data_IF_889514832368
#
_entry.id   IF_889514832368
#
_cell.length_a   1.000
_cell.length_b   1.000
_cell.length_c   1.000
_cell.angle_alpha   90.00
_cell.angle_beta   90.00
_cell.angle_gamma   90.00
#
_symmetry.space_group_name_H-M   'P 1'
#
loop_
_entity.id
_entity.type
_entity.pdbx_description
1 polymer ?
#
# COMPACT_ATOMS: atom_id res chain seq x y z
N UNK A 1 -29.23 17.68 1.90
CA UNK A 1 -27.50 17.70 1.06
C UNK A 1 -26.98 16.60 2.14
N UNK A 2 -26.22 16.23 1.26
CA UNK A 2 -25.51 14.85 1.28
C UNK A 2 -24.05 15.07 1.31
N UNK A 3 -23.21 14.97 2.02
CA UNK A 3 -21.47 15.17 1.84
C UNK A 3 -20.52 13.75 1.84
N UNK A 4 -19.95 13.21 1.22
CA UNK A 4 -19.64 12.01 0.57
C UNK A 4 -17.70 12.33 0.52
N UNK A 5 -17.34 10.92 0.69
CA UNK A 5 -16.03 11.32 -0.13
C UNK A 5 -15.71 9.99 -0.99
N UNK A 6 -15.77 10.62 -2.61
CA UNK A 6 -15.62 9.92 -3.68
C UNK A 6 -14.15 9.18 -3.96
N UNK A 7 -13.98 8.16 -4.14
CA UNK A 7 -12.76 7.54 -4.53
C UNK A 7 -12.70 6.58 -5.76
N UNK A 8 -12.14 6.58 -6.85
CA UNK A 8 -11.80 6.29 -7.78
C UNK A 8 -10.61 5.25 -8.07
N UNK A 9 -10.37 3.36 -7.75
CA UNK A 9 -9.72 2.54 -7.56
C UNK A 9 -8.53 3.05 -8.43
N UNK A 10 -8.85 2.82 -10.32
CA UNK A 10 -8.54 2.57 -10.92
C UNK A 10 -7.73 4.05 -11.67
N UNK A 11 -7.79 5.07 -10.93
CA UNK A 11 -6.54 6.15 -10.77
C UNK A 11 -6.31 6.66 -9.76
N UNK A 12 -6.62 6.24 -8.92
CA UNK A 12 -5.84 6.63 -7.70
C UNK A 12 -6.36 8.24 -6.73
N UNK A 13 -7.73 8.60 -7.42
CA UNK A 13 -7.60 9.61 -7.47
C UNK A 13 -8.72 9.35 -6.32
N UNK A 14 -9.00 10.39 -5.52
CA UNK A 14 -10.14 10.67 -4.04
C UNK A 14 -10.03 12.10 -3.61
N UNK A 15 -11.70 12.16 -3.85
CA UNK A 15 -12.36 13.93 -3.44
C UNK A 15 -13.38 13.67 -2.34
N UNK A 16 -12.72 14.63 -1.31
CA UNK A 16 -13.67 15.04 -0.18
C UNK A 16 -14.26 15.78 -0.42
N UNK A 17 -15.78 15.89 0.73
CA UNK A 17 -16.51 16.49 0.92
C UNK A 17 -17.71 16.84 -0.42
N UNK A 18 -17.62 16.03 -1.24
CA UNK A 18 -18.13 15.78 -2.66
C UNK A 18 -19.32 16.10 -1.98
N UNK A 19 -20.56 17.40 -2.74
CA UNK A 19 -21.67 17.57 -2.07
C UNK A 19 -22.66 16.98 -3.04
N UNK A 20 -23.59 16.31 -2.43
CA UNK A 20 -24.96 15.99 -3.25
C UNK A 20 -25.92 16.59 -2.66
N UNK A 21 -26.67 17.72 -3.66
CA UNK A 21 -27.77 18.30 -3.32
C UNK A 21 -29.03 17.50 -3.33
N UNK A 22 -30.16 18.31 -2.37
CA UNK A 22 -31.65 17.20 -2.45
C UNK A 22 -31.96 17.47 -3.63
N UNK A 23 -33.00 16.06 -3.57
CA UNK A 23 -33.05 16.24 -5.06
C UNK A 23 -32.41 15.87 -6.51
N UNK A 24 -31.43 16.33 -6.17
CA UNK A 24 -30.52 15.70 -7.41
C UNK A 24 -31.43 14.31 -8.12
N UNK A 25 -30.93 14.57 -9.68
CA UNK A 25 -31.37 13.41 -10.16
C UNK A 25 -29.80 12.88 -10.32
N UNK A 26 -30.24 11.21 -10.21
CA UNK A 26 -29.01 10.35 -10.38
C UNK A 26 -27.77 11.01 -11.56
N UNK A 27 -28.68 11.02 -13.05
CA UNK A 27 -28.04 11.66 -13.69
C UNK A 27 -27.14 13.00 -13.67
N UNK A 28 -27.88 13.75 -13.41
CA UNK A 28 -26.71 14.81 -12.66
C UNK A 28 -25.59 14.80 -11.61
N UNK A 29 -26.42 14.09 -10.66
CA UNK A 29 -25.26 13.16 -9.72
C UNK A 29 -23.81 12.70 -9.98
N UNK A 30 -24.13 11.98 -11.31
CA UNK A 30 -22.92 11.44 -12.38
C UNK A 30 -22.37 11.83 -13.08
N UNK A 31 -23.13 13.34 -13.65
CA UNK A 31 -22.51 14.36 -14.12
C UNK A 31 -21.23 15.05 -13.02
N UNK A 32 -21.92 15.53 -11.99
CA UNK A 32 -21.14 16.43 -11.15
C UNK A 32 -19.56 15.70 -10.65
N UNK A 33 -19.95 14.02 -10.83
CA UNK A 33 -18.29 12.81 -10.26
C UNK A 33 -17.64 13.28 -11.46
N UNK A 34 -18.31 13.29 -12.72
CA UNK A 34 -17.42 12.94 -14.11
C UNK A 34 -16.81 14.60 -14.65
N UNK A 35 -17.08 15.10 -13.85
CA UNK A 35 -16.60 16.99 -13.48
C UNK A 35 -15.25 16.55 -12.46
N UNK A 36 -15.83 16.44 -11.51
CA UNK A 36 -14.87 16.63 -10.10
C UNK A 36 -13.62 15.69 -10.26
N UNK A 37 -13.25 14.27 -11.01
CA UNK A 37 -12.65 13.66 -11.36
C UNK A 37 -11.86 13.28 -12.38
N UNK A 38 -12.51 14.37 -12.85
CA UNK A 38 -11.87 14.48 -14.45
C UNK A 38 -12.36 12.44 -15.34
N UNK A 39 -13.07 12.69 -15.26
CA UNK A 39 -13.89 10.82 -15.85
C UNK A 39 -14.90 11.16 -17.14
N UNK A 40 -14.46 10.28 -18.32
CA UNK A 40 -15.85 10.31 -19.23
C UNK A 40 -16.78 9.09 -19.20
N UNK A 41 -16.04 8.07 -18.01
CA UNK A 41 -17.00 7.71 -16.98
C UNK A 41 -17.68 7.46 -15.80
N UNK A 42 -18.67 7.26 -15.12
CA UNK A 42 -18.95 7.37 -13.72
C UNK A 42 -20.15 6.36 -13.49
N UNK A 43 -19.43 5.45 -12.70
CA UNK A 43 -20.48 4.42 -12.09
C UNK A 43 -20.31 4.68 -10.43
N UNK A 44 -21.32 4.38 -9.64
CA UNK A 44 -20.95 4.68 -8.36
C UNK A 44 -21.31 3.16 -7.64
N UNK A 45 -20.52 2.73 -6.57
CA UNK A 45 -20.63 1.67 -5.56
C UNK A 45 -20.50 2.21 -4.49
N UNK A 46 -21.29 1.28 -3.19
CA UNK A 46 -20.42 1.39 -2.20
C UNK A 46 -19.80 0.83 -1.72
N UNK A 47 -18.72 0.64 -0.62
CA UNK A 47 -17.05 0.51 -0.30
C UNK A 47 -17.46 -1.17 -0.41
N UNK A 48 -18.47 -2.10 0.00
CA UNK A 48 -18.39 -3.72 -0.52
C UNK A 48 -18.72 -3.67 -2.11
N UNK A 49 -18.47 -2.58 -2.80
CA UNK A 49 -19.03 -3.15 -4.31
C UNK A 49 -19.96 -3.39 -5.24
N UNK A 50 -21.26 -2.58 -4.16
CA UNK A 50 -22.81 -3.01 -4.53
C UNK A 50 -22.95 -1.32 -5.34
N UNK A 51 -23.60 -1.73 -6.74
CA UNK A 51 -23.97 -0.43 -7.41
C UNK A 51 -24.92 0.45 -6.51
N UNK A 52 -24.81 1.50 -6.52
CA UNK A 52 -25.62 3.18 -6.11
C UNK A 52 -26.68 3.55 -7.27
N UNK A 53 -28.10 2.96 -7.87
CA UNK A 53 -28.39 3.38 -8.68
C UNK A 53 -29.14 4.84 -8.11
N UNK A 54 -29.39 4.95 -6.74
CA UNK A 54 -29.78 6.42 -6.41
C UNK A 54 -29.00 6.84 -5.29
N UNK A 55 -28.28 7.74 -5.83
CA UNK A 55 -27.04 8.25 -5.31
C UNK A 55 -27.73 9.10 -3.90
N UNK A 56 -29.44 10.09 -4.12
CA UNK A 56 -29.74 11.11 -3.28
C UNK A 56 -30.68 10.23 -2.08
N UNK A 57 -30.66 8.94 -2.25
CA UNK A 57 -31.52 8.42 -1.18
C UNK A 57 -30.69 7.43 -0.67
N UNK A 58 -29.74 6.99 -1.17
CA UNK A 58 -28.70 5.76 -1.07
C UNK A 58 -27.98 6.25 0.07
N UNK A 59 -27.24 7.26 0.04
CA UNK A 59 -26.06 7.89 0.68
C UNK A 59 -26.28 8.66 1.81
N UNK A 60 -25.77 8.50 2.65
CA UNK A 60 -25.83 9.06 3.97
C UNK A 60 -24.04 10.32 3.99
N UNK A 61 -24.77 11.58 5.03
CA UNK A 61 -23.29 12.12 5.18
C UNK A 61 -21.78 11.38 5.31
N UNK A 62 -20.94 11.63 5.20
CA UNK A 62 -19.51 10.89 5.93
C UNK A 62 -19.06 9.52 4.87
N UNK A 63 -20.16 9.14 4.12
CA UNK A 63 -19.88 8.06 3.32
C UNK A 63 -19.19 7.94 2.11
N UNK A 64 -18.24 7.03 1.93
CA UNK A 64 -16.87 6.22 1.21
C UNK A 64 -17.88 5.90 -0.20
N UNK A 65 -17.30 6.15 -1.24
CA UNK A 65 -17.89 5.98 -2.50
C UNK A 65 -17.14 5.59 -3.45
N UNK A 66 -17.04 4.03 -3.58
CA UNK A 66 -16.41 3.60 -4.85
C UNK A 66 -16.46 4.10 -6.46
N UNK A 67 -15.96 4.90 -7.35
CA UNK A 67 -15.89 5.23 -8.65
C UNK A 67 -15.24 4.59 -9.69
N UNK A 68 -16.39 3.79 -10.58
CA UNK A 68 -15.54 3.09 -11.90
C UNK A 68 -15.93 4.71 -12.74
N UNK A 69 -14.26 4.23 -13.24
CA UNK A 69 -14.45 5.15 -14.41
C UNK A 69 -14.11 4.79 -15.98
N UNK A 70 -14.64 3.29 -15.84
CA UNK A 70 -15.01 2.75 -17.36
C UNK A 70 -16.50 1.94 -16.88
N UNK A 71 -16.78 1.94 -18.23
CA UNK A 71 -18.04 1.18 -18.34
C UNK A 71 -17.69 -0.99 -18.29
N UNK A 72 -16.28 -1.29 -18.49
CA UNK A 72 -16.08 -2.12 -18.21
C UNK A 72 -15.27 -3.01 -17.21
N UNK A 73 -15.14 -1.64 -16.00
CA UNK A 73 -14.34 -1.47 -14.89
C UNK A 73 -15.11 -2.79 -13.49
N UNK A 74 -14.92 -3.68 -13.67
CA UNK A 74 -15.61 -4.35 -12.08
C UNK A 74 -15.05 -3.51 -11.02
N UNK A 75 -16.03 -3.60 -10.13
CA UNK A 75 -15.57 -3.06 -9.16
C UNK A 75 -15.27 -3.90 -7.92
N UNK A 76 -14.60 -3.78 -7.26
CA UNK A 76 -14.11 -4.75 -6.11
C UNK A 76 -14.25 -4.08 -5.00
N UNK A 77 -14.37 -5.01 -3.39
CA UNK A 77 -14.69 -4.18 -2.15
C UNK A 77 -13.77 -3.22 -1.86
N UNK A 78 -13.93 -1.99 -1.26
CA UNK A 78 -12.84 -1.42 -0.20
C UNK A 78 -12.09 -2.56 0.65
N UNK A 79 -10.79 -2.87 0.28
CA UNK A 79 -10.39 -3.28 0.91
C UNK A 79 -9.75 -2.52 2.32
N UNK A 80 -9.58 -2.81 3.46
CA UNK A 80 -8.91 -1.83 4.43
C UNK A 80 -7.77 -2.06 4.49
N UNK A 81 -6.61 -0.93 4.28
CA UNK A 81 -5.07 -1.15 4.15
C UNK A 81 -4.62 -1.90 5.65
N UNK A 82 -3.88 -2.92 5.31
CA UNK A 82 -2.94 -3.69 6.34
C UNK A 82 -2.08 -3.57 6.45
N UNK A 83 -1.11 -4.36 7.40
CA UNK A 83 0.09 -4.75 7.05
C UNK A 83 0.27 -5.91 8.27
N UNK A 84 1.21 -7.23 7.75
CA UNK A 84 1.28 -8.25 8.21
C UNK A 84 2.52 -9.17 8.18
N UNK A 85 2.80 -9.61 9.32
CA UNK A 85 3.74 -10.96 8.73
C UNK A 85 2.32 -12.13 8.49
N UNK A 86 3.43 -12.61 7.38
CA UNK A 86 2.68 -13.20 6.47
C UNK A 86 3.76 -14.84 6.65
N UNK A 87 3.58 -15.88 6.52
CA UNK A 87 3.92 -17.03 6.76
C UNK A 87 2.97 -18.38 5.79
N UNK A 88 2.49 -17.64 5.11
CA UNK A 88 1.41 -18.70 4.44
C UNK A 88 -0.11 -19.04 4.73
N UNK A 89 -0.56 -18.73 5.79
CA UNK A 89 -1.81 -18.57 6.62
C UNK A 89 -2.90 -18.56 5.81
N UNK A 90 -3.01 -18.04 4.31
CA UNK A 90 -4.15 -17.98 3.91
C UNK A 90 -4.03 -18.90 2.50
N UNK A 91 -3.34 -20.45 2.54
CA UNK A 91 -3.58 -21.10 1.40
C UNK A 91 -4.22 -21.89 1.05
N UNK A 92 -5.46 -22.05 2.17
CA UNK A 92 -6.58 -22.65 1.41
C UNK A 92 -7.36 -21.87 0.42
N UNK A 93 -6.70 -20.08 0.13
CA UNK A 93 -7.88 -19.70 -0.54
C UNK A 93 -7.15 -19.49 -1.80
N UNK A 94 -5.40 -19.80 -1.94
CA UNK A 94 -5.44 -19.85 -2.83
C UNK A 94 -5.59 -20.68 -4.29
N UNK A 95 -5.34 -20.32 -5.52
CA UNK A 95 -6.04 -20.89 -6.76
C UNK A 95 -5.53 -22.33 -6.77
N UNK A 96 -6.33 -23.52 -7.58
CA UNK A 96 -5.53 -24.74 -7.18
C UNK A 96 -4.79 -24.68 -8.23
N UNK A 97 -4.45 -23.75 -9.33
CA UNK A 97 -3.78 -23.70 -10.95
C UNK A 97 -2.73 -23.31 -10.81
N UNK A 98 -2.62 -22.40 -9.29
CA UNK A 98 -1.08 -21.44 -8.92
C UNK A 98 0.27 -22.81 -8.58
N UNK A 99 1.27 -22.29 -9.06
CA UNK A 99 1.81 -23.30 -9.40
C UNK A 99 2.64 -23.57 -7.45
N UNK A 100 3.10 -24.25 -6.71
CA UNK A 100 3.43 -24.98 -5.77
C UNK A 100 2.05 -24.65 -4.63
N UNK A 101 0.64 -25.08 -5.44
CA UNK A 101 -0.32 -25.51 -4.72
C UNK A 101 -0.61 -26.58 -3.65
N UNK A 102 -0.59 -26.16 -2.76
CA UNK A 102 -0.71 -27.24 -1.14
C UNK A 102 0.95 -27.58 -0.52
N UNK A 103 1.63 -26.87 -1.53
CA UNK A 103 2.97 -27.29 -0.72
C UNK A 103 3.35 -26.21 0.69
N UNK A 104 4.10 -26.88 1.77
CA UNK A 104 4.29 -26.20 2.84
C UNK A 104 5.09 -24.81 2.56
N UNK A 105 4.39 -23.53 3.13
CA UNK A 105 4.91 -22.30 2.60
C UNK A 105 6.56 -22.20 2.66
N UNK A 106 7.05 -23.16 3.43
CA UNK A 106 8.97 -22.55 3.62
C UNK A 106 9.62 -23.47 2.53
N UNK A 107 8.59 -24.39 2.00
CA UNK A 107 9.05 -25.10 0.57
C UNK A 107 9.06 -24.11 -0.48
N UNK A 108 8.15 -23.13 -0.50
CA UNK A 108 7.90 -22.28 -2.01
C UNK A 108 9.34 -21.75 -1.94
N UNK A 109 9.49 -21.48 -3.67
CA UNK A 109 10.62 -20.67 -4.14
C UNK A 109 9.70 -19.14 -3.90
N UNK A 110 10.49 -17.89 -3.78
CA UNK A 110 10.29 -17.05 -4.11
C UNK A 110 9.38 -16.42 -5.09
N UNK A 111 9.43 -17.14 -6.45
CA UNK A 111 8.19 -17.16 -7.28
C UNK A 111 6.95 -17.13 -7.22
N UNK A 112 6.94 -18.84 -6.31
CA UNK A 112 5.84 -19.44 -6.15
C UNK A 112 5.16 -19.12 -5.07
N UNK A 113 6.17 -18.29 -4.17
CA UNK A 113 5.65 -17.31 -2.68
C UNK A 113 4.66 -15.78 -3.81
N UNK A 114 5.50 -15.56 -4.37
CA UNK A 114 5.02 -14.22 -5.17
C UNK A 114 3.72 -14.86 -6.03
N UNK A 115 3.64 -15.61 -6.60
CA UNK A 115 2.06 -16.20 -7.39
C UNK A 115 1.03 -16.75 -6.75
N UNK A 116 1.73 -17.30 -5.41
CA UNK A 116 0.36 -17.07 -4.31
C UNK A 116 0.08 -15.88 -3.95
N UNK A 117 0.71 -15.10 -3.27
CA UNK A 117 0.43 -13.70 -2.90
C UNK A 117 -0.78 -13.16 -3.69
N UNK A 118 -0.59 -13.05 -5.33
CA UNK A 118 -1.00 -12.70 -6.28
C UNK A 118 -2.57 -13.44 -6.40
N UNK A 119 -2.61 -14.70 -6.61
CA UNK A 119 -3.44 -15.39 -6.63
C UNK A 119 -4.84 -14.93 -5.47
N UNK A 120 -4.23 -14.23 -4.03
CA UNK A 120 -5.09 -14.29 -3.14
C UNK A 120 -5.62 -12.84 -3.11
N UNK A 121 -4.96 -11.88 -4.33
CA UNK A 121 -5.76 -10.44 -4.84
C UNK A 121 -7.16 -11.23 -5.24
N UNK A 122 -6.79 -12.09 -6.12
CA UNK A 122 -8.39 -12.53 -7.28
C UNK A 122 -9.34 -12.84 -6.50
N UNK A 123 -9.09 -14.20 -5.45
CA UNK A 123 -9.85 -15.04 -4.93
C UNK A 123 -10.29 -14.39 -3.63
N UNK A 124 -9.85 -13.08 -2.88
CA UNK A 124 -9.61 -12.59 -1.79
C UNK A 124 -9.86 -11.12 -1.88
N UNK A 125 -10.82 -10.32 -2.84
CA UNK A 125 -10.87 -9.14 -3.14
C UNK A 125 -10.74 -8.17 -1.24
N UNK A 126 -11.17 -8.53 -0.75
CA UNK A 126 -11.75 -8.06 0.67
C UNK A 126 -10.03 -7.47 1.25
N UNK A 127 -9.04 -8.35 0.64
CA UNK A 127 -7.58 -8.49 1.36
C UNK A 127 -6.68 -7.88 0.60
N UNK A 128 -6.81 -7.77 -0.37
CA UNK A 128 -6.04 -7.17 -1.69
C UNK A 128 -5.37 -5.56 -1.02
N UNK A 129 -5.55 -5.16 -0.54
CA UNK A 129 -4.80 -4.01 0.37
C UNK A 129 -3.99 -4.37 1.64
N UNK A 130 -3.96 -5.44 2.11
CA UNK A 130 -3.13 -6.40 2.81
C UNK A 130 -1.88 -6.52 2.62
N UNK A 131 -0.54 -5.48 2.96
CA UNK A 131 0.63 -5.95 3.10
C UNK A 131 1.22 -6.82 3.63
N UNK A 132 1.62 -7.76 3.19
CA UNK A 132 2.08 -9.48 3.51
C UNK A 132 3.58 -9.04 3.17
N UNK A 133 3.77 -9.54 4.63
CA UNK A 133 5.19 -9.33 4.92
C UNK A 133 6.17 -10.65 5.26
N UNK A 134 6.58 -11.42 4.15
CA UNK A 134 7.49 -12.34 3.80
C UNK A 134 8.80 -12.75 5.08
N UNK A 135 9.37 -11.84 5.54
CA UNK A 135 10.43 -11.79 5.86
C UNK A 135 10.72 -10.58 7.28
N UNK A 136 11.64 -11.11 8.24
CA UNK A 136 11.45 -10.66 9.82
C UNK A 136 12.41 -9.24 9.56
N UNK A 137 12.48 -8.88 10.19
CA UNK A 137 12.68 -7.30 10.17
C UNK A 137 14.46 -7.60 10.99
N UNK A 138 14.85 -8.44 11.79
CA UNK A 138 15.88 -8.33 11.91
C UNK A 138 17.05 -8.65 10.62
N UNK A 139 16.86 -9.71 10.49
CA UNK A 139 17.17 -10.09 8.62
C UNK A 139 16.84 -9.20 8.11
N UNK A 140 15.82 -8.45 7.64
CA UNK A 140 15.78 -7.66 6.50
C UNK A 140 17.18 -5.80 6.85
N UNK A 141 16.99 -5.73 8.36
CA UNK A 141 17.54 -5.02 8.73
C UNK A 141 19.61 -4.86 7.90
N UNK A 142 19.84 -6.32 8.66
CA UNK A 142 21.01 -6.80 8.41
C UNK A 142 20.98 -6.63 7.09
N UNK A 143 20.54 -7.17 6.01
CA UNK A 143 20.73 -6.88 4.65
C UNK A 143 20.57 -5.67 4.09
N UNK A 144 19.95 -4.47 4.45
CA UNK A 144 20.26 -3.19 4.43
C UNK A 144 21.18 -2.72 4.97
N UNK A 145 21.99 -2.88 6.30
CA UNK A 145 23.00 -2.38 7.12
C UNK A 145 24.40 -2.85 6.07
N UNK A 146 24.40 -4.23 5.55
CA UNK A 146 25.16 -4.71 4.68
C UNK A 146 25.66 -4.45 3.29
N UNK A 147 24.51 -3.44 2.04
CA UNK A 147 24.41 -3.03 1.02
C UNK A 147 25.53 -1.79 1.62
N UNK A 148 25.54 -0.87 2.68
CA UNK A 148 26.91 0.38 2.84
C UNK A 148 27.95 -0.34 2.87
N UNK A 149 28.25 -1.75 2.89
CA UNK A 149 29.45 -2.08 3.07
C UNK A 149 29.92 -2.90 1.89
N UNK A 150 29.50 -3.60 0.88
CA UNK A 150 29.97 -3.41 0.22
C UNK A 150 29.53 -2.33 -0.81
N UNK A 151 29.50 -1.20 -1.05
CA UNK A 151 30.08 0.30 -1.21
C UNK A 151 31.14 0.41 -1.16
N UNK A 152 31.77 0.26 0.44
CA UNK A 152 33.46 0.02 0.80
C UNK A 152 34.13 -1.04 0.10
N UNK A 153 33.93 -2.29 -0.11
CA UNK A 153 34.69 -3.51 -0.73
C UNK A 153 34.16 -3.35 -2.32
N UNK A 154 35.36 -3.09 -2.95
CA UNK A 154 35.23 -2.80 -4.46
C UNK A 154 34.98 -3.82 -5.59
N UNK A 155 33.50 -4.64 -4.82
CA UNK A 155 32.99 -5.50 -6.19
C UNK A 155 31.77 -4.92 -6.63
N UNK A 156 31.26 -4.37 -6.62
CA UNK A 156 30.13 -4.34 -7.18
C UNK A 156 28.76 -4.97 -7.56
N UNK A 157 28.01 -5.83 -7.25
CA UNK A 157 27.36 -6.72 -7.72
C UNK A 157 27.08 -6.50 -9.11
N UNK A 158 26.47 -6.90 -10.18
CA UNK A 158 26.24 -6.40 -11.53
C UNK A 158 24.71 -6.43 -11.69
N UNK A 159 24.84 -4.91 -11.17
CA UNK A 159 22.92 -4.45 -11.43
C UNK A 159 22.26 -5.42 -12.11
N UNK A 160 22.19 -5.70 -13.23
CA UNK A 160 21.73 -6.70 -13.80
C UNK A 160 20.68 -8.13 -13.37
N UNK A 161 21.33 -8.52 -11.88
CA UNK A 161 21.10 -9.48 -11.22
C UNK A 161 20.27 -9.24 -10.50
N UNK A 162 20.02 -7.88 -9.27
CA UNK A 162 19.40 -7.46 -8.53
C UNK A 162 17.95 -7.00 -9.36
N UNK A 163 18.08 -6.56 -10.60
CA UNK A 163 16.50 -5.97 -11.24
C UNK A 163 16.42 -7.61 -11.95
N UNK A 164 16.42 -8.56 -12.42
CA UNK A 164 16.02 -9.90 -12.63
C UNK A 164 15.25 -10.91 -11.44
N UNK A 165 16.04 -10.60 -10.23
CA UNK A 165 15.32 -10.76 -8.76
C UNK A 165 14.33 -10.29 -8.55
N UNK A 166 14.08 -9.11 -8.76
CA UNK A 166 13.39 -7.67 -8.78
C UNK A 166 12.02 -8.55 -9.30
N UNK A 167 12.47 -8.37 -10.82
CA UNK A 167 11.43 -8.50 -11.60
C UNK A 167 10.61 -10.38 -10.76
N UNK A 168 11.74 -11.30 -11.01
CA UNK A 168 11.21 -12.48 -10.43
C UNK A 168 10.03 -12.62 -9.38
N UNK A 169 10.47 -11.71 -8.18
CA UNK A 169 9.65 -11.25 -6.40
C UNK A 169 8.58 -10.79 -6.87
N UNK A 170 8.54 -9.77 -7.73
CA UNK A 170 7.35 -8.76 -7.90
C UNK A 170 6.71 -9.12 -9.44
N UNK A 171 6.88 -9.90 -9.67
CA UNK A 171 6.12 -9.88 -11.28
C UNK A 171 5.82 -8.88 -12.34
N UNK A 172 7.25 -7.96 -12.05
CA UNK A 172 7.19 -6.39 -12.90
C UNK A 172 8.58 -5.91 -13.03
N UNK A 173 8.97 -5.93 -14.35
CA UNK A 173 10.16 -5.05 -14.48
C UNK A 173 10.19 -3.93 -13.62
N UNK A 174 11.57 -4.03 -13.07
CA UNK A 174 12.06 -2.18 -12.40
C UNK A 174 12.04 -1.15 -13.19
N UNK A 175 11.37 -0.56 -14.73
CA UNK A 175 11.17 0.21 -15.19
C UNK A 175 9.72 0.74 -14.95
N UNK A 176 9.00 -0.97 -15.11
CA UNK A 176 7.52 -0.61 -15.07
C UNK A 176 7.01 -0.22 -13.71
N UNK A 177 7.61 -1.06 -12.67
CA UNK A 177 7.70 -0.84 -11.20
C UNK A 177 7.69 0.97 -10.97
N UNK A 178 8.80 1.67 -11.75
CA UNK A 178 9.77 3.15 -11.19
C UNK A 178 8.49 4.07 -11.82
N UNK A 179 8.05 3.46 -13.27
CA UNK A 179 6.71 4.45 -13.84
C UNK A 179 5.45 4.49 -13.18
N UNK A 180 5.53 3.49 -12.36
CA UNK A 180 4.01 3.23 -11.44
C UNK A 180 4.22 4.34 -10.32
N UNK A 181 5.25 4.53 -9.65
CA UNK A 181 6.14 5.25 -8.54
C UNK A 181 5.82 6.53 -8.99
N UNK A 182 6.46 7.15 -10.21
CA UNK A 182 6.24 8.29 -10.80
C UNK A 182 4.79 9.18 -11.02
N UNK A 183 3.74 8.57 -11.25
CA UNK A 183 2.91 8.38 -11.47
C UNK A 183 1.96 8.90 -10.31
N UNK A 184 2.31 8.49 -9.35
CA UNK A 184 2.55 9.19 -7.83
C UNK A 184 2.77 10.00 -7.11
N UNK A 185 3.80 10.51 -7.83
CA UNK A 185 4.38 11.42 -7.40
C UNK A 185 3.48 13.13 -6.92
N UNK A 186 3.53 13.69 -6.34
CA UNK A 186 2.34 15.02 -6.06
C UNK A 186 3.00 16.05 -6.82
N UNK A 187 3.93 16.35 -7.42
CA UNK A 187 4.20 17.55 -8.42
C UNK A 187 3.95 16.98 -10.25
N UNK A 188 3.14 17.73 -10.52
CA UNK A 188 2.64 17.89 -11.73
C UNK A 188 4.12 18.14 -12.93
N UNK A 189 4.99 18.77 -12.46
CA UNK A 189 6.59 19.41 -12.84
C UNK A 189 7.77 18.49 -13.13
N UNK A 190 8.16 17.43 -13.50
CA UNK A 190 8.77 17.28 -14.39
C UNK A 190 8.50 15.96 -14.59
N UNK A 191 7.96 15.56 -15.99
CA UNK A 191 8.17 14.78 -17.00
C UNK A 191 9.39 14.18 -17.41
N UNK A 192 9.99 13.82 -16.02
CA UNK A 192 11.44 13.54 -16.24
C UNK A 192 11.18 11.96 -16.50
N UNK A 193 11.57 11.31 -17.32
CA UNK A 193 11.44 9.89 -17.94
C UNK A 193 12.77 9.21 -16.80
N UNK A 194 12.21 8.64 -15.59
CA UNK A 194 12.58 7.72 -14.50
C UNK A 194 12.82 6.73 -15.09
N UNK A 195 13.71 5.94 -15.17
CA UNK A 195 14.51 4.91 -15.80
C UNK A 195 14.72 4.17 -14.52
N UNK A 196 15.03 2.61 -14.89
CA UNK A 196 16.15 1.86 -13.81
C UNK A 196 17.81 2.53 -14.02
N UNK A 197 18.37 3.04 -15.22
CA UNK A 197 19.38 3.40 -15.18
C UNK A 197 19.64 5.28 -14.31
N UNK A 198 18.30 5.38 -13.56
CA UNK A 198 18.64 6.70 -13.32
C UNK A 198 18.84 6.18 -11.53
N UNK A 199 18.65 5.28 -11.09
CA UNK A 199 18.53 4.62 -10.00
C UNK A 199 20.28 4.53 -9.79
N UNK A 200 21.24 4.55 -8.62
CA UNK A 200 22.09 3.98 -7.69
C UNK A 200 21.97 2.27 -7.84
N UNK A 201 23.57 2.07 -7.66
CA UNK A 201 23.54 0.87 -7.69
C UNK A 201 22.64 0.06 -6.02
N UNK A 202 22.68 1.28 -4.71
CA UNK A 202 22.82 0.60 -3.47
C UNK A 202 21.18 1.29 -3.60
N UNK A 203 20.40 1.93 -4.69
CA UNK A 203 19.31 1.98 -4.58
C UNK A 203 18.47 0.86 -5.32
N UNK A 204 19.11 0.34 -6.23
CA UNK A 204 18.61 -0.97 -6.90
C UNK A 204 18.98 -2.30 -5.97
N UNK A 205 20.17 -2.39 -5.28
CA UNK A 205 20.15 -3.37 -3.95
C UNK A 205 18.81 -2.99 -2.75
N UNK A 206 19.02 -1.98 -2.40
CA UNK A 206 17.84 -1.58 -1.51
C UNK A 206 16.65 -2.04 -1.88
N UNK A 207 15.96 -1.77 -3.04
CA UNK A 207 15.13 -2.18 -3.72
C UNK A 207 14.44 -4.27 -4.13
N UNK A 208 15.85 -4.82 -3.89
CA UNK A 208 15.95 -6.03 -4.11
C UNK A 208 15.68 -6.81 -2.95
N UNK A 209 15.89 -6.01 -1.87
CA UNK A 209 15.81 -6.42 -0.17
C UNK A 209 14.27 -6.14 -0.27
N UNK A 210 13.67 -4.91 -0.43
CA UNK A 210 12.40 -4.56 -0.46
C UNK A 210 11.42 -5.14 -1.29
N UNK A 211 11.75 -6.29 -1.94
CA UNK A 211 11.06 -7.01 -2.83
C UNK A 211 10.89 -8.39 -1.92
N UNK A 212 12.00 -8.35 -1.89
CA UNK A 212 12.29 -9.86 -0.76
C UNK A 212 11.05 -10.45 0.37
N UNK A 213 10.76 -8.90 0.70
CA UNK A 213 9.62 -9.01 2.26
C UNK A 213 8.04 -8.75 1.48
N UNK A 214 8.10 -8.27 0.16
CA UNK A 214 6.80 -7.94 -0.78
C UNK A 214 6.72 -8.75 -1.60
N UNK A 215 6.73 -10.06 -1.30
CA UNK A 215 6.46 -10.70 -2.79
C UNK A 215 5.30 -10.83 -3.31
N UNK A 216 4.85 -10.69 -4.73
CA UNK A 216 3.91 -10.14 -5.57
C UNK A 216 2.79 -9.30 -5.42
N UNK A 217 3.63 -7.65 -4.30
CA UNK A 217 3.27 -6.82 -3.82
C UNK A 217 3.31 -5.64 -4.33
N UNK A 218 4.50 -5.73 -5.72
CA UNK A 218 4.82 -4.07 -6.28
C UNK A 218 4.17 -3.16 -6.32
N UNK A 219 2.50 -3.27 -6.44
CA UNK A 219 1.89 -2.02 -6.20
C UNK A 219 1.90 -1.58 -4.52
N UNK A 220 1.46 -2.78 -3.49
CA UNK A 220 1.55 -1.90 -2.18
C UNK A 220 3.01 -1.31 -2.03
N UNK A 221 4.27 -1.83 -2.25
CA UNK A 221 5.16 -1.46 -2.31
C UNK A 221 5.55 -0.59 -2.64
N UNK A 222 5.16 -0.06 -3.86
CA UNK A 222 5.37 1.35 -4.74
C UNK A 222 4.59 2.55 -3.71
N UNK A 223 3.29 1.97 -3.48
CA UNK A 223 2.85 3.34 -2.21
C UNK A 223 3.64 3.57 -1.27
N UNK A 224 3.87 2.37 -0.60
CA UNK A 224 4.58 3.27 0.56
C UNK A 224 6.47 3.87 0.53
N UNK A 225 6.67 3.30 -0.66
CA UNK A 225 7.98 4.26 -1.04
C UNK A 225 7.58 5.30 -2.04
N UNK A 226 6.58 5.85 -2.38
CA UNK A 226 6.11 6.94 -2.66
C UNK A 226 5.74 7.86 -1.86
N UNK A 227 5.11 7.12 -0.36
CA UNK A 227 5.31 8.04 0.99
C UNK A 227 6.45 8.25 1.37
N UNK A 228 7.55 7.19 1.48
CA UNK A 228 9.02 7.76 2.03
C UNK A 228 9.30 8.88 0.54
N UNK A 229 9.14 8.52 -0.50
CA UNK A 229 9.86 9.97 -0.80
C UNK A 229 9.20 11.39 -0.81
N UNK A 230 7.99 11.16 -0.48
CA UNK A 230 7.32 12.12 -0.23
C UNK A 230 7.60 13.23 0.90
N UNK A 231 7.67 12.37 1.87
CA UNK A 231 8.25 12.65 3.33
C UNK A 231 9.41 12.72 2.83
N UNK A 232 10.07 12.89 2.70
CA UNK A 232 11.63 13.35 2.32
C UNK A 232 11.61 14.76 1.40
N UNK A 233 10.83 14.57 0.69
CA UNK A 233 10.40 16.35 -0.16
C UNK A 233 9.80 17.12 0.20
N UNK A 234 9.25 16.75 1.34
CA UNK A 234 8.88 17.84 2.28
C UNK A 234 9.95 18.26 3.56
N UNK A 235 10.00 17.41 3.59
CA UNK A 235 11.85 18.03 4.70
C UNK A 235 12.92 18.79 3.81
N UNK A 236 12.88 18.83 2.41
CA UNK A 236 14.28 19.02 1.83
C UNK A 236 13.61 20.36 1.61
N UNK A 237 13.87 21.62 1.98
CA UNK A 237 13.62 22.78 2.17
C UNK A 237 14.68 23.73 0.12
N UNK A 238 15.05 22.85 -0.54
CA UNK A 238 15.64 23.30 -1.35
C UNK A 238 15.23 23.10 -2.83
N UNK A 239 15.25 23.83 -3.61
CA UNK A 239 14.81 24.29 -4.58
C UNK A 239 14.47 23.22 -5.61
N UNK A 240 15.32 22.49 -5.42
CA UNK A 240 15.64 20.92 -6.61
C UNK A 240 14.83 19.84 -5.58
N UNK A 241 13.68 19.57 -5.90
CA UNK A 241 12.69 18.76 -5.76
C UNK A 241 13.11 17.33 -6.40
N UNK A 242 13.67 16.57 -6.07
CA UNK A 242 14.57 15.40 -6.78
C UNK A 242 13.53 14.37 -6.73
N UNK A 243 12.61 14.13 -7.40
CA UNK A 243 11.52 13.04 -7.08
C UNK A 243 12.04 11.42 -7.74
N UNK A 244 13.43 11.28 -7.90
CA UNK A 244 14.12 10.11 -7.74
C UNK A 244 14.07 9.48 -6.29
N UNK A 245 13.84 7.83 -6.31
CA UNK A 245 13.68 7.61 -5.29
C UNK A 245 15.15 6.99 -5.03
N UNK A 246 16.21 7.31 -3.99
CA UNK A 246 16.90 6.98 -3.11
C UNK A 246 17.11 6.06 -2.45
N UNK A 247 18.38 5.35 -1.87
CA UNK A 247 18.57 4.44 -0.78
C UNK A 247 18.08 4.77 0.46
N UNK A 248 18.08 6.18 1.14
CA UNK A 248 17.20 6.10 2.21
C UNK A 248 15.57 6.17 1.87
N UNK A 249 15.07 6.52 1.48
CA UNK A 249 13.35 6.33 0.67
C UNK A 249 13.38 5.13 0.65
N UNK A 250 14.02 3.89 0.22
CA UNK A 250 13.72 2.38 0.13
C UNK A 250 13.95 2.21 1.90
N UNK A 251 14.94 2.73 2.56
CA UNK A 251 14.85 1.92 4.09
C UNK A 251 14.22 2.78 4.77
N UNK A 252 13.30 3.86 4.67
CA UNK A 252 12.63 4.46 5.15
C UNK A 252 11.45 3.82 5.13
N UNK A 253 10.87 3.23 3.91
CA UNK A 253 9.85 2.49 3.24
C UNK A 253 9.69 1.15 4.03
N UNK A 254 10.63 0.54 4.25
CA UNK A 254 11.02 -0.73 5.03
C UNK A 254 10.85 -0.61 6.57
N UNK A 255 11.38 0.96 6.96
CA UNK A 255 10.74 1.03 8.26
C UNK A 255 9.45 1.36 8.43
N UNK A 256 8.77 2.24 7.31
CA UNK A 256 7.01 2.50 7.73
C UNK A 256 6.17 1.23 7.61
N UNK A 257 6.99 -0.17 6.85
CA UNK A 257 5.76 -1.07 6.84
C UNK A 257 6.21 -1.91 8.03
N UNK A 258 7.23 -1.97 8.65
CA UNK A 258 7.60 -2.58 10.04
C UNK A 258 6.47 -1.75 11.28
N UNK A 259 6.97 -0.60 10.92
CA UNK A 259 5.91 0.23 11.81
C UNK A 259 4.21 -0.05 11.89
N UNK A 260 4.20 -0.35 10.77
CA UNK A 260 2.68 -0.57 10.68
C UNK A 260 1.99 -2.05 10.96
N UNK A 261 2.86 -2.38 10.67
CA UNK A 261 2.96 -4.08 11.00
C UNK A 261 2.79 -4.38 12.69
N UNK A 262 3.56 -3.35 13.45
CA UNK A 262 3.39 -3.86 14.72
C UNK A 262 4.52 -3.98 15.40
N UNK A 263 5.39 -4.30 14.12
CA UNK A 263 6.41 -5.28 14.69
C UNK A 263 7.98 -4.55 15.36
N UNK A 264 8.04 -3.25 14.90
CA UNK A 264 8.54 -1.98 15.81
C UNK A 264 8.19 -1.07 16.42
N UNK A 265 8.41 -0.14 17.05
CA UNK A 265 7.70 1.34 17.47
C UNK A 265 7.65 2.21 16.50
N UNK A 266 6.53 2.56 16.41
CA UNK A 266 6.03 3.62 15.22
C UNK A 266 7.22 5.07 16.03
N UNK A 267 8.11 5.59 14.72
CA UNK A 267 8.61 6.69 14.82
C UNK A 267 8.48 7.59 13.38
N UNK A 268 8.40 7.19 12.42
CA UNK A 268 8.00 7.35 11.38
C UNK A 268 6.63 8.04 10.97
N UNK A 269 5.93 6.70 11.42
CA UNK A 269 4.44 7.02 11.35
C UNK A 269 3.65 7.76 12.16
N UNK A 270 3.66 8.11 12.75
CA UNK A 270 3.75 8.86 14.08
C UNK A 270 2.75 10.31 13.31
N UNK A 271 1.74 10.24 13.29
CA UNK A 271 1.34 11.78 12.62
C UNK A 271 2.09 12.82 13.81
N UNK A 272 2.35 13.87 13.10
CA UNK A 272 2.16 15.42 13.51
C UNK A 272 1.14 15.77 13.81
N UNK A 273 0.34 16.03 14.44
CA UNK A 273 -0.99 16.84 14.88
C UNK A 273 -2.03 15.93 15.30
N UNK A 274 -2.46 16.48 16.39
CA UNK A 274 -4.16 16.35 16.64
C UNK A 274 -4.56 15.56 17.73
N UNK A 275 -4.45 16.14 18.94
CA UNK A 275 -5.32 15.39 20.28
C UNK A 275 -6.23 14.78 19.81
N UNK A 276 -6.26 13.57 19.30
CA UNK A 276 -7.30 12.63 19.40
C UNK A 276 -7.53 11.70 20.58
N UNK A 277 -8.46 11.94 21.13
CA UNK A 277 -8.89 11.56 22.57
C UNK A 277 -8.87 10.12 22.93
N UNK A 278 -8.09 9.92 23.09
CA UNK A 278 -7.46 8.43 23.68
C UNK A 278 -7.54 8.00 25.20
N UNK A 279 -9.45 8.28 25.33
CA UNK A 279 -9.57 8.07 26.86
C UNK A 279 -10.96 7.14 26.82
N UNK A 280 -10.69 5.61 26.73
CA UNK A 280 -10.80 4.61 27.96
C UNK A 280 -10.41 3.23 26.98
N UNK A 281 -9.89 2.88 27.61
CA UNK A 281 -9.50 1.10 28.02
C UNK A 281 -8.23 0.27 28.69
N UNK A 282 -8.28 1.42 29.63
CA UNK A 282 -7.35 0.37 30.63
C UNK A 282 -7.52 0.90 32.31
N UNK A 283 -8.37 0.21 32.69
CA UNK A 283 -8.54 0.17 34.17
C UNK A 283 -9.90 -1.10 34.71
N UNK A 284 -9.99 -2.47 35.23
CA UNK A 284 -8.97 -3.46 35.61
C UNK A 284 -9.56 -4.45 35.75
N UNK A 285 -9.02 -5.58 35.51
CA UNK A 285 -9.40 -6.69 35.77
C UNK A 285 -8.20 -7.41 36.50
N UNK A 286 -7.77 -7.97 37.85
CA UNK A 286 -7.02 -9.04 38.56
C UNK A 286 -6.70 -7.98 39.66
N UNK A 287 -7.04 -8.24 40.87
CA UNK A 287 -6.54 -10.03 41.21
C UNK A 287 -7.18 -9.52 43.24
N UNK A 288 -7.84 -10.93 43.52
CA UNK A 288 -8.04 -10.92 44.45
C UNK A 288 -6.94 -12.04 45.29
N UNK A 289 -7.40 -11.57 47.02
CA UNK A 289 -6.82 -12.57 47.91
C UNK A 289 -6.90 -12.08 49.25
N UNK A 290 -7.90 -12.71 50.33
CA UNK A 290 -7.90 -13.13 52.18
C UNK A 290 -8.47 -11.42 52.54
N UNK A 291 -9.00 -12.22 53.48
CA UNK A 291 -9.80 -12.73 54.04
C UNK A 291 -9.24 -12.12 56.00
N UNK A 292 -10.08 -12.59 56.41
CA UNK A 292 -10.53 -12.39 58.16
C UNK A 292 -10.23 -11.00 58.69
N UNK A 293 -11.13 -10.71 59.52
CA UNK A 293 -12.05 -11.30 60.41
C UNK A 293 -12.85 -9.95 61.27
N UNK A 294 -13.79 -10.66 61.63
CA UNK A 294 -14.58 -10.39 62.98
C UNK A 294 -14.81 -8.84 63.42
N UNK A 295 -16.13 -8.44 63.84
CA UNK A 295 -16.26 -7.33 65.07
C UNK A 295 -16.57 -5.96 64.53
#
# INVERSE_FOLDING_TARGET
MCRIQLHCPSTSKTLDNFVIGAYQKPEQVLQGVRLALDLKFAALYTTDAKPISDPSKMLQDDERVLVAASATETMLPDAVYGYAMYAGEEGEDVDIDVDGYGMDWQDLTDREKAAHILSLVESKPPTRNKLRITRECGAVREELAAINQQELDTATAPTTEHETVIQERWDTTLDAFIKQIAKHAPTPATKSHITSSSLSSSTISALSVLSSMTLGQARLAGEVLCEAVAMRLEKDQDETKDPVPREDDVKNAVEIVFERAGVIPAKLTKVKGGKAKDRKRAKGRGKTVGGNASL
#
